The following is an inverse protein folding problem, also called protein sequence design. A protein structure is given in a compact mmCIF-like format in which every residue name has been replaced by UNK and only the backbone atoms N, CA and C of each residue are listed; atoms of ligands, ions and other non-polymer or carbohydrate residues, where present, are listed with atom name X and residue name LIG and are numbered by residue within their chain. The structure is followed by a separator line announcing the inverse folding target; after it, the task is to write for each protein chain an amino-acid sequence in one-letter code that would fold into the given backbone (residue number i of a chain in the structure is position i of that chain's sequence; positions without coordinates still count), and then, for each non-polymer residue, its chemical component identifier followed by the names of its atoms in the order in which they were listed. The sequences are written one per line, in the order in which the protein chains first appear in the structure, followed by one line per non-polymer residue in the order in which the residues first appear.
data_IF_829904407618
#
_entry.id   IF_829904407618
#
_cell.length_a   1.000
_cell.length_b   1.000
_cell.length_c   1.000
_cell.angle_alpha   90.00
_cell.angle_beta   90.00
_cell.angle_gamma   90.00
#
_symmetry.space_group_name_H-M   'P 1'
#
loop_
_entity.id
_entity.type
_entity.pdbx_description
1 polymer ?
#
# COMPACT_ATOMS: atom_id res chain seq x y z
N UNK A 1 -23.60 -16.26 15.33
CA UNK A 1 -23.78 -14.99 15.82
C UNK A 1 -22.04 -14.58 15.43
N UNK A 2 -21.92 -13.90 14.16
CA UNK A 2 -20.61 -13.52 13.80
C UNK A 2 -20.39 -12.40 15.09
N UNK A 3 -18.84 -12.19 15.55
CA UNK A 3 -18.41 -11.18 16.18
C UNK A 3 -17.93 -10.40 15.24
N UNK A 4 -18.31 -9.28 15.18
CA UNK A 4 -17.29 -7.85 14.64
C UNK A 4 -17.17 -7.32 15.46
N UNK A 5 -15.56 -7.50 15.90
CA UNK A 5 -14.55 -7.21 16.45
C UNK A 5 -14.18 -5.81 16.39
N UNK A 6 -13.70 -4.69 17.38
CA UNK A 6 -13.28 -3.85 17.05
C UNK A 6 -12.24 -4.14 15.23
N UNK A 7 -12.93 -3.33 14.55
CA UNK A 7 -11.69 -2.95 13.21
C UNK A 7 -11.20 -1.70 12.66
N UNK A 8 -10.06 -1.41 12.76
CA UNK A 8 -9.22 -0.37 12.55
C UNK A 8 -8.52 -0.16 11.44
N UNK A 9 -9.08 0.61 10.39
CA UNK A 9 -8.85 0.90 9.17
C UNK A 9 -7.27 2.20 9.35
N UNK A 10 -6.37 1.93 8.21
CA UNK A 10 -4.82 2.45 8.14
C UNK A 10 -4.88 2.82 7.24
N UNK A 11 -4.60 4.28 6.67
CA UNK A 11 -4.25 4.71 5.71
C UNK A 11 -2.57 4.91 5.40
N UNK A 12 -2.10 4.12 4.83
CA UNK A 12 -0.34 4.62 4.29
C UNK A 12 -0.01 5.25 2.77
N UNK A 13 0.16 6.77 2.94
CA UNK A 13 0.51 7.62 1.75
C UNK A 13 1.75 7.92 2.09
N UNK A 14 1.98 7.16 0.40
CA UNK A 14 3.44 8.25 -0.27
C UNK A 14 2.92 9.85 -0.47
N UNK A 15 3.44 10.80 0.02
CA UNK A 15 3.62 12.62 -0.70
C UNK A 15 4.17 12.90 -1.81
N UNK A 16 5.40 11.80 -2.43
CA UNK A 16 5.96 12.23 -3.35
C UNK A 16 5.21 11.58 -4.38
N UNK A 17 4.65 10.29 -4.49
CA UNK A 17 4.09 9.93 -5.72
C UNK A 17 2.67 10.25 -5.84
N UNK A 18 1.71 10.21 -4.48
CA UNK A 18 0.56 10.12 -4.03
C UNK A 18 -0.18 8.90 -4.06
N UNK A 19 1.07 7.63 -4.17
CA UNK A 19 0.25 6.78 -3.55
C UNK A 19 -0.48 6.79 -2.36
N UNK A 20 -1.35 5.83 -2.30
CA UNK A 20 -2.00 5.85 -1.22
C UNK A 20 -2.71 4.14 -1.01
N UNK A 21 -2.47 3.23 -0.15
CA UNK A 21 -2.95 2.02 0.50
C UNK A 21 -3.88 2.00 1.72
N UNK A 22 -4.62 1.75 1.54
CA UNK A 22 -5.55 0.97 2.92
C UNK A 22 -5.57 -0.60 3.38
N UNK A 23 -5.93 -0.23 4.67
CA UNK A 23 -5.17 -1.87 5.61
C UNK A 23 -6.52 -1.81 6.39
N UNK A 24 -7.34 -3.02 6.86
CA UNK A 24 -8.03 -3.02 7.56
C UNK A 24 -7.45 -4.27 8.80
N UNK A 25 -7.37 -4.02 9.91
CA UNK A 25 -7.21 -5.04 10.89
C UNK A 25 -8.26 -4.88 12.27
N UNK A 26 -8.01 -6.21 13.30
CA UNK A 26 -8.50 -6.12 14.30
C UNK A 26 -7.58 -5.44 15.06
N UNK A 27 -8.48 -4.37 16.06
CA UNK A 27 -7.96 -3.50 16.60
C UNK A 27 -6.93 -4.20 17.85
N UNK A 28 -7.29 -5.57 18.37
CA UNK A 28 -6.25 -6.23 19.48
C UNK A 28 -5.06 -6.53 18.66
N UNK A 29 -4.80 -6.45 17.46
CA UNK A 29 -3.36 -6.32 17.30
C UNK A 29 -2.43 -5.47 17.40
N UNK A 30 -2.91 -4.28 17.94
CA UNK A 30 -1.88 -2.82 17.80
C UNK A 30 -2.10 -2.17 16.55
N UNK A 31 -2.34 -0.65 17.18
CA UNK A 31 -2.37 -0.14 16.24
C UNK A 31 -0.96 -0.16 15.31
N UNK A 32 -0.14 -0.40 15.90
CA UNK A 32 1.80 -0.26 15.76
C UNK A 32 1.71 -1.33 15.05
N UNK A 33 0.93 -2.12 15.13
CA UNK A 33 1.46 -3.67 14.11
C UNK A 33 0.72 -3.39 12.08
N UNK A 34 -0.54 -2.72 12.33
CA UNK A 34 -1.11 -2.29 11.53
C UNK A 34 -0.31 -1.02 11.17
N UNK A 35 0.17 -0.20 11.72
CA UNK A 35 1.02 0.81 10.57
C UNK A 35 2.10 -0.19 9.79
N UNK A 36 3.20 -0.93 10.73
CA UNK A 36 3.85 -1.76 9.85
C UNK A 36 3.76 -2.00 8.89
N UNK A 37 2.22 -2.58 8.65
CA UNK A 37 1.61 -3.17 7.51
C UNK A 37 1.22 -2.76 6.90
N UNK A 38 0.59 -1.55 6.98
CA UNK A 38 0.24 -0.42 5.60
C UNK A 38 1.54 -0.01 5.65
N UNK A 39 2.53 0.34 5.44
CA UNK A 39 3.99 0.51 5.46
C UNK A 39 4.66 0.16 4.46
N UNK A 40 4.93 -1.25 4.63
CA UNK A 40 4.98 -2.54 4.00
C UNK A 40 3.97 -2.74 2.69
N UNK A 41 2.96 -2.86 2.91
CA UNK A 41 2.15 -2.92 1.86
C UNK A 41 2.46 -1.44 0.46
N UNK A 42 2.50 -0.38 1.10
CA UNK A 42 3.20 0.83 0.38
C UNK A 42 4.19 0.54 -0.44
N UNK A 43 5.21 -0.02 0.22
CA UNK A 43 6.70 -0.07 -0.30
C UNK A 43 6.38 -1.33 -1.41
N UNK A 44 5.98 -2.43 -1.17
CA UNK A 44 5.64 -3.26 -2.06
C UNK A 44 4.80 -2.83 -3.50
N UNK A 45 3.39 -2.12 -2.89
CA UNK A 45 2.94 -1.04 -4.39
C UNK A 45 3.78 -0.28 -5.45
N UNK A 46 4.84 0.49 -4.69
CA UNK A 46 5.55 1.64 -4.81
C UNK A 46 6.94 0.59 -5.87
N UNK A 47 7.07 0.00 -5.12
CA UNK A 47 8.27 -1.17 -6.15
C UNK A 47 7.79 -1.82 -7.13
N UNK A 48 6.11 -2.32 -6.77
CA UNK A 48 5.53 -2.62 -8.43
C UNK A 48 5.09 -1.96 -9.84
N UNK A 49 5.08 -0.82 -8.67
CA UNK A 49 4.64 0.63 -10.06
C UNK A 49 5.54 1.03 -10.87
N UNK A 50 7.07 0.63 -10.20
CA UNK A 50 8.18 1.25 -10.65
C UNK A 50 8.52 -0.01 -11.94
N UNK A 51 8.39 -1.26 -11.36
CA UNK A 51 8.77 -2.22 -12.35
C UNK A 51 7.97 -2.05 -13.37
N UNK A 52 6.52 -2.29 -13.51
CA UNK A 52 5.81 -1.85 -14.52
C UNK A 52 6.07 -0.54 -15.54
N UNK A 53 6.88 0.38 -14.83
CA UNK A 53 7.20 1.54 -15.35
C UNK A 53 8.54 2.10 -16.83
N UNK A 54 9.09 0.48 -16.34
CA UNK A 54 10.85 0.46 -17.28
C UNK A 54 10.60 1.11 -18.79
N UNK A 55 11.18 1.28 -19.29
CA UNK A 55 11.52 1.82 -20.45
C UNK A 55 10.59 1.66 -21.67
N UNK A 56 9.39 2.59 -21.50
CA UNK A 56 8.89 1.85 -23.14
C UNK A 56 10.19 2.36 -23.92
N UNK A 57 10.39 1.35 -25.20
CA UNK A 57 11.39 1.38 -26.08
C UNK A 57 10.50 2.55 -26.84
N UNK A 58 11.79 3.56 -26.97
CA UNK A 58 11.67 4.58 -28.40
C UNK A 58 11.23 3.56 -29.38
N UNK A 59 9.79 4.39 -29.73
CA UNK A 59 9.37 4.41 -31.51
C UNK A 59 10.67 4.99 -31.73
N UNK A 60 12.16 5.24 -32.18
CA UNK A 60 12.68 5.53 -33.51
C UNK A 60 11.95 5.21 -35.27
N UNK A 61 10.97 5.62 -35.69
CA UNK A 61 10.96 5.81 -36.48
C UNK A 61 12.00 5.79 -37.44
N UNK A 62 11.99 4.72 -38.64
CA UNK A 62 13.04 4.76 -39.54
C UNK A 62 12.72 3.91 -40.85
#
# INVERSE_FOLDING_TARGET
MQYVGRVVRVTAIDPMTGIEVVSVGDAERGVEALKRVAARKLMYVLRRRAEKSGPKGKGETA
#
